data_IF_787821795699
#
_entry.id   IF_787821795699
#
_cell.length_a   1.000
_cell.length_b   1.000
_cell.length_c   1.000
_cell.angle_alpha   90.00
_cell.angle_beta   90.00
_cell.angle_gamma   90.00
#
_symmetry.space_group_name_H-M   'P 1'
#
loop_
_entity.id
_entity.type
_entity.pdbx_description
1 polymer ?
#
# COMPACT_ATOMS: atom_id res chain seq x y z
N UNK A 1 -26.71 -64.16 -6.16
CA UNK A 1 -26.51 -63.32 -4.71
C UNK A 1 -25.60 -62.22 -5.83
N UNK A 2 -26.04 -60.84 -5.46
CA UNK A 2 -25.18 -59.67 -6.49
C UNK A 2 -23.48 -59.80 -5.83
N UNK A 3 -22.46 -59.93 -6.57
CA UNK A 3 -21.78 -59.78 -5.66
C UNK A 3 -20.96 -58.25 -5.21
N UNK A 4 -22.17 -56.94 -5.41
CA UNK A 4 -21.37 -55.89 -5.36
C UNK A 4 -22.92 -55.15 -4.57
N UNK A 5 -22.28 -55.21 -2.98
CA UNK A 5 -23.13 -54.69 -1.80
C UNK A 5 -22.89 -53.14 -1.95
N UNK A 6 -22.67 -52.49 -2.78
CA UNK A 6 -21.67 -51.24 -2.96
C UNK A 6 -22.59 -49.90 -3.90
N UNK A 7 -23.24 -49.32 -3.46
CA UNK A 7 -23.47 -48.05 -4.09
C UNK A 7 -22.65 -47.34 -4.28
N UNK A 8 -22.80 -46.11 -5.14
CA UNK A 8 -22.02 -45.00 -5.52
C UNK A 8 -22.56 -44.17 -4.53
N UNK A 9 -21.20 -43.65 -3.74
CA UNK A 9 -21.36 -42.70 -2.93
C UNK A 9 -20.86 -41.30 -3.21
N UNK A 10 -21.61 -40.94 -3.34
CA UNK A 10 -21.13 -38.97 -4.13
C UNK A 10 -20.35 -38.45 -2.66
N UNK A 11 -19.20 -37.66 -2.90
CA UNK A 11 -18.98 -36.90 -1.61
C UNK A 11 -18.78 -35.69 -2.39
N UNK A 12 -19.17 -34.41 -2.03
CA UNK A 12 -19.13 -33.08 -2.48
C UNK A 12 -17.68 -32.65 -1.88
N UNK A 13 -16.84 -32.10 -2.37
CA UNK A 13 -15.86 -31.18 -1.74
C UNK A 13 -15.57 -30.34 -3.03
N UNK A 14 -15.34 -28.92 -1.71
CA UNK A 14 -14.63 -27.52 -2.18
C UNK A 14 -13.76 -27.40 -2.86
N UNK A 15 -13.16 -27.02 -3.99
CA UNK A 15 -11.87 -27.11 -4.91
C UNK A 15 -11.70 -25.41 -5.04
N UNK A 16 -10.85 -24.78 -4.65
CA UNK A 16 -10.43 -23.51 -4.91
C UNK A 16 -9.51 -23.57 -6.24
N UNK A 17 -10.06 -22.73 -7.25
CA UNK A 17 -9.56 -23.03 -8.51
C UNK A 17 -8.72 -20.93 -8.53
N UNK A 18 -8.09 -21.43 -9.01
CA UNK A 18 -6.99 -19.55 -8.99
C UNK A 18 -6.37 -19.77 -10.65
N UNK A 19 -7.59 -19.01 -11.62
CA UNK A 19 -7.42 -19.58 -12.72
C UNK A 19 -6.19 -18.30 -13.61
N UNK A 20 -5.86 -17.55 -12.90
CA UNK A 20 -4.03 -16.53 -12.99
C UNK A 20 -3.02 -17.17 -12.06
N UNK A 21 -3.33 -18.37 -11.36
CA UNK A 21 -2.09 -18.50 -10.98
C UNK A 21 -1.92 -18.10 -9.99
N UNK A 22 -0.57 -17.10 -9.31
CA UNK A 22 -0.13 -16.67 -8.21
C UNK A 22 -0.36 -15.42 -8.10
N UNK A 23 -0.91 -14.70 -9.79
CA UNK A 23 -1.15 -13.10 -9.72
C UNK A 23 -2.18 -12.57 -8.52
N UNK A 24 -1.18 -11.35 -7.68
CA UNK A 24 -1.62 -10.37 -6.98
C UNK A 24 -2.18 -11.61 -5.38
N UNK A 25 -1.56 -12.59 -5.35
CA UNK A 25 -1.97 -13.73 -4.49
C UNK A 25 -1.94 -13.02 -2.71
N UNK A 26 -1.29 -12.61 -2.42
CA UNK A 26 -1.15 -12.09 -1.10
C UNK A 26 -2.46 -10.81 -0.48
N UNK A 27 -2.87 -10.20 -1.98
CA UNK A 27 -4.01 -9.61 -1.94
C UNK A 27 -5.54 -10.04 -2.02
N UNK A 28 -5.41 -10.88 -3.39
CA UNK A 28 -6.70 -11.67 -2.88
C UNK A 28 -6.49 -12.42 -1.96
N UNK A 29 -6.04 -13.37 -1.26
CA UNK A 29 -5.77 -14.25 0.19
C UNK A 29 -5.46 -15.05 -0.54
N UNK A 30 -5.91 -16.38 0.40
CA UNK A 30 -6.08 -17.89 0.51
C UNK A 30 -6.93 -18.23 1.91
N UNK A 31 -7.34 -19.48 1.15
CA UNK A 31 -7.98 -20.51 2.22
C UNK A 31 -6.73 -21.04 3.39
N UNK A 32 -7.40 -21.70 4.59
CA UNK A 32 -6.64 -22.78 4.99
C UNK A 32 -6.99 -24.56 3.95
N UNK A 33 -6.43 -25.38 4.17
CA UNK A 33 -6.66 -27.12 3.39
C UNK A 33 -7.74 -27.39 4.19
N UNK A 34 -8.23 -27.14 5.50
CA UNK A 34 -9.33 -26.88 6.36
C UNK A 34 -10.06 -26.07 5.80
N UNK A 35 -10.91 -26.15 5.36
CA UNK A 35 -12.32 -25.27 5.22
C UNK A 35 -13.44 -24.73 5.83
N UNK A 36 -12.91 -25.27 7.36
CA UNK A 36 -13.85 -25.08 8.27
C UNK A 36 -12.90 -24.00 9.27
N UNK A 37 -11.34 -23.67 8.92
CA UNK A 37 -11.05 -22.58 9.14
C UNK A 37 -10.82 -21.35 8.79
N UNK A 38 -11.80 -21.60 7.65
CA UNK A 38 -11.98 -20.15 6.41
C UNK A 38 -11.00 -19.81 6.03
N UNK A 39 -10.69 -18.34 5.75
CA UNK A 39 -10.03 -17.86 5.09
C UNK A 39 -8.74 -17.36 6.00
N UNK A 40 -7.65 -17.40 5.28
CA UNK A 40 -6.44 -17.47 5.48
C UNK A 40 -5.73 -15.75 5.55
N UNK A 41 -5.65 -15.33 4.50
CA UNK A 41 -5.24 -13.58 4.65
C UNK A 41 -5.91 -13.23 2.86
N UNK A 42 -5.48 -11.88 3.15
CA UNK A 42 -6.12 -11.16 1.82
C UNK A 42 -7.45 -10.71 2.32
N UNK A 43 -8.31 -10.29 0.62
CA UNK A 43 -9.67 -9.98 0.62
C UNK A 43 -10.31 -11.02 1.43
N UNK A 44 -9.99 -12.59 0.72
CA UNK A 44 -10.99 -13.35 1.64
C UNK A 44 -10.82 -13.33 2.99
N UNK A 45 -9.77 -13.21 3.78
CA UNK A 45 -9.78 -13.17 5.12
C UNK A 45 -10.85 -11.73 5.84
N UNK A 46 -10.89 -10.48 4.31
CA UNK A 46 -11.36 -9.39 5.03
C UNK A 46 -12.99 -9.57 4.96
N UNK A 47 -13.25 -10.50 3.90
CA UNK A 47 -14.78 -10.36 3.43
C UNK A 47 -15.26 -11.82 3.92
N UNK A 48 -14.59 -12.54 4.83
CA UNK A 48 -14.88 -13.99 5.13
C UNK A 48 -16.31 -14.31 5.28
N UNK A 49 -16.92 -13.27 5.94
CA UNK A 49 -18.21 -13.71 7.04
C UNK A 49 -19.05 -13.42 5.63
N UNK A 50 -19.04 -12.79 4.87
CA UNK A 50 -19.60 -12.73 3.35
C UNK A 50 -19.49 -13.87 2.01
N UNK A 51 -18.54 -13.79 1.87
CA UNK A 51 -18.08 -14.75 0.86
C UNK A 51 -18.53 -16.50 1.45
N UNK A 52 -18.00 -16.81 2.62
CA UNK A 52 -18.55 -18.07 3.31
C UNK A 52 -20.01 -18.67 3.12
N UNK A 53 -20.99 -17.60 2.86
CA UNK A 53 -22.44 -18.13 3.36
C UNK A 53 -22.79 -18.78 4.89
N UNK A 54 -23.76 -19.10 4.54
CA UNK A 54 -24.25 -19.83 5.83
C UNK A 54 -24.55 -21.96 5.60
N UNK A 55 -23.95 -22.31 6.76
CA UNK A 55 -24.40 -23.84 6.85
C UNK A 55 -25.20 -24.54 6.96
N UNK A 56 -25.76 -24.92 5.79
CA UNK A 56 -27.08 -26.10 6.27
C UNK A 56 -26.98 -26.90 7.30
N UNK A 57 -28.05 -27.31 7.33
CA UNK A 57 -27.92 -28.24 9.21
C UNK A 57 -29.21 -29.42 8.53
N UNK A 58 -28.52 -30.75 8.43
CA UNK A 58 -29.02 -31.90 8.25
C UNK A 58 -29.12 -33.26 9.13
N UNK A 59 -30.16 -33.71 9.44
CA UNK A 59 -30.28 -35.07 10.28
C UNK A 59 -30.57 -36.14 9.35
N UNK A 60 -29.91 -37.19 10.48
CA UNK A 60 -29.68 -38.88 9.30
C UNK A 60 -31.03 -39.12 9.95
N UNK A 61 -32.18 -39.60 9.18
CA UNK A 61 -33.08 -40.51 9.69
C UNK A 61 -33.26 -41.77 8.96
N UNK A 62 -33.80 -43.02 9.96
CA UNK A 62 -33.68 -44.05 9.49
C UNK A 62 -35.14 -44.35 8.78
N UNK A 63 -35.02 -44.52 7.28
CA UNK A 63 -36.38 -44.80 6.55
C UNK A 63 -36.17 -45.96 6.56
N UNK A 64 -37.40 -46.88 6.93
CA UNK A 64 -37.28 -48.87 6.87
C UNK A 64 -35.77 -49.03 7.33
N UNK A 65 -35.21 -50.01 6.04
CA UNK A 65 -33.80 -50.41 6.50
C UNK A 65 -32.63 -49.62 6.16
N UNK A 66 -32.54 -48.46 5.84
CA UNK A 66 -32.10 -47.27 4.94
C UNK A 66 -32.00 -45.85 5.90
N UNK A 67 -30.29 -45.41 5.53
CA UNK A 67 -30.55 -43.95 6.42
C UNK A 67 -30.23 -43.17 5.56
N UNK A 68 -31.62 -41.91 5.62
CA UNK A 68 -31.34 -40.92 4.55
C UNK A 68 -30.66 -39.95 5.23
N UNK A 69 -30.38 -38.75 4.74
CA UNK A 69 -29.64 -37.54 5.25
C UNK A 69 -30.98 -36.72 5.12
N UNK A 70 -31.66 -36.40 5.69
CA UNK A 70 -32.45 -34.69 5.45
C UNK A 70 -31.83 -33.93 6.22
N UNK A 71 -32.56 -32.73 4.62
CA UNK A 71 -32.44 -31.27 4.76
C UNK A 71 -33.11 -30.40 5.89
N UNK A 72 -32.82 -30.28 7.15
CA UNK A 72 -33.56 -29.54 7.89
C UNK A 72 -33.70 -27.89 7.70
N UNK A 73 -32.62 -27.72 7.11
CA UNK A 73 -32.01 -26.16 7.26
C UNK A 73 -30.65 -26.22 5.66
N UNK A 74 -31.65 -25.79 4.68
CA UNK A 74 -30.67 -25.73 3.53
C UNK A 74 -29.31 -24.54 3.83
N UNK A 75 -28.59 -25.34 3.13
CA UNK A 75 -27.28 -23.82 2.77
C UNK A 75 -27.49 -22.90 2.06
N UNK A 76 -26.95 -21.74 2.49
CA UNK A 76 -26.76 -20.27 1.86
C UNK A 76 -25.79 -20.05 1.54
N UNK A 77 -26.01 -20.22 -0.09
CA UNK A 77 -24.38 -19.49 -0.62
C UNK A 77 -23.67 -18.45 -0.21
N UNK A 78 -22.86 -17.55 -0.23
CA UNK A 78 -21.91 -16.67 0.34
C UNK A 78 -22.56 -15.90 -1.06
N UNK A 79 -21.63 -14.44 -1.17
CA UNK A 79 -22.08 -13.27 -2.01
C UNK A 79 -20.30 -13.61 -3.04
N UNK A 80 -20.41 -12.61 -3.75
CA UNK A 80 -19.13 -12.98 -4.46
C UNK A 80 -18.52 -11.64 -4.43
N UNK A 81 -17.32 -11.15 -4.54
CA UNK A 81 -16.74 -9.93 -4.56
C UNK A 81 -16.23 -9.15 -6.08
N UNK A 82 -16.33 -8.33 -6.09
CA UNK A 82 -15.91 -7.74 -7.61
C UNK A 82 -14.68 -6.94 -7.23
N UNK A 83 -13.19 -7.49 -7.55
CA UNK A 83 -11.94 -6.75 -7.33
C UNK A 83 -11.94 -5.61 -8.12
N UNK A 84 -10.91 -4.62 -7.84
CA UNK A 84 -10.53 -3.60 -8.66
C UNK A 84 -9.56 -4.17 -9.43
N UNK A 85 -9.03 -5.36 -9.25
CA UNK A 85 -7.53 -5.42 -9.84
C UNK A 85 -8.00 -5.66 -11.05
N UNK A 86 -7.36 -5.18 -12.51
CA UNK A 86 -6.85 -5.61 -13.75
C UNK A 86 -6.15 -6.70 -13.57
N UNK A 87 -6.22 -7.98 -14.10
CA UNK A 87 -5.64 -9.17 -14.72
C UNK A 87 -4.20 -8.66 -15.68
N UNK A 88 -4.46 -8.05 -16.77
CA UNK A 88 -3.71 -7.39 -17.45
C UNK A 88 -2.74 -6.50 -17.03
N UNK A 89 -2.88 -5.70 -16.26
CA UNK A 89 -1.99 -4.48 -15.68
C UNK A 89 -1.50 -5.18 -14.62
N UNK A 90 -1.95 -6.26 -13.99
CA UNK A 90 -1.17 -6.80 -12.91
C UNK A 90 -0.34 -7.95 -13.55
N UNK A 91 -0.27 -8.32 -14.60
CA UNK A 91 0.99 -9.62 -15.48
C UNK A 91 1.65 -8.40 -15.73
N UNK A 92 1.61 -7.23 -16.09
CA UNK A 92 2.87 -6.41 -17.05
C UNK A 92 3.82 -5.74 -15.86
N UNK A 93 2.95 -5.67 -14.81
CA UNK A 93 3.42 -4.58 -13.58
C UNK A 93 4.32 -6.14 -13.11
N UNK A 94 3.79 -7.18 -12.68
CA UNK A 94 4.48 -7.97 -12.61
C UNK A 94 5.82 -8.38 -13.06
N UNK A 95 5.21 -8.67 -14.48
CA UNK A 95 6.77 -9.24 -15.12
C UNK A 95 8.07 -7.68 -15.16
N UNK A 96 7.34 -6.38 -15.26
CA UNK A 96 7.89 -5.42 -15.32
C UNK A 96 9.14 -5.27 -13.51
N UNK A 97 8.39 -5.37 -12.89
CA UNK A 97 8.78 -5.35 -11.25
C UNK A 97 10.47 -6.62 -11.37
N UNK A 98 10.01 -7.88 -11.47
CA UNK A 98 10.83 -9.39 -11.61
C UNK A 98 11.85 -8.78 -12.23
N UNK A 99 11.72 -8.22 -13.39
CA UNK A 99 12.88 -8.04 -14.30
C UNK A 99 13.69 -7.04 -14.12
N UNK A 100 13.18 -5.79 -13.34
CA UNK A 100 14.44 -5.02 -12.77
C UNK A 100 15.09 -5.15 -11.62
N UNK A 101 14.11 -6.42 -10.77
CA UNK A 101 14.52 -6.54 -9.32
C UNK A 101 15.75 -7.61 -9.37
N UNK A 102 15.77 -8.43 -11.05
CA UNK A 102 16.55 -9.26 -11.17
C UNK A 102 18.13 -8.54 -11.53
N UNK A 103 17.82 -7.27 -12.78
CA UNK A 103 18.46 -6.64 -13.19
C UNK A 103 19.57 -5.96 -11.95
N UNK A 104 18.81 -4.85 -10.97
CA UNK A 104 19.59 -4.34 -9.92
C UNK A 104 20.02 -5.30 -9.01
N UNK A 105 19.96 -7.33 -8.90
CA UNK A 105 19.82 -7.55 -7.77
C UNK A 105 18.84 -7.42 -6.74
N UNK A 106 18.23 -6.63 -6.07
CA UNK A 106 17.18 -6.39 -4.47
C UNK A 106 16.65 -7.28 -4.77
N UNK A 107 16.79 -7.58 -3.02
CA UNK A 107 15.95 -8.84 -2.24
C UNK A 107 14.67 -8.22 -2.29
N UNK A 108 13.85 -7.29 -2.49
CA UNK A 108 12.27 -6.83 -2.42
C UNK A 108 11.65 -5.69 -3.49
N UNK A 109 10.81 -5.82 -3.86
CA UNK A 109 10.13 -4.75 -4.79
C UNK A 109 8.42 -4.53 -4.42
N UNK A 110 8.02 -3.39 -4.55
CA UNK A 110 7.01 -3.48 -4.85
C UNK A 110 6.13 -2.22 -6.12
N UNK A 111 5.42 -2.72 -6.86
CA UNK A 111 5.16 -1.91 -7.76
C UNK A 111 3.27 -1.94 -7.72
N UNK A 112 2.44 -0.59 -7.57
CA UNK A 112 1.25 -0.18 -7.14
C UNK A 112 0.74 0.44 -8.70
N UNK A 113 -0.71 0.12 -8.82
CA UNK A 113 -1.54 1.13 -10.20
C UNK A 113 -2.43 1.39 -9.29
N UNK A 114 -2.87 3.24 -9.12
CA UNK A 114 -4.01 3.30 -8.59
C UNK A 114 -4.46 4.68 -9.55
N UNK A 115 -5.88 4.04 -10.05
CA UNK A 115 -6.67 5.09 -10.60
C UNK A 115 -7.19 6.07 -9.36
N UNK A 116 -6.05 7.72 -10.45
CA UNK A 116 -6.40 8.92 -9.82
C UNK A 116 -7.75 9.40 -8.86
N UNK A 117 -8.65 9.63 -9.60
CA UNK A 117 -10.13 9.59 -9.19
C UNK A 117 -10.84 8.84 -8.46
N UNK A 118 -10.50 7.54 -8.61
CA UNK A 118 -11.74 6.88 -7.97
C UNK A 118 -11.04 5.69 -6.52
N UNK A 119 -9.59 5.99 -6.66
CA UNK A 119 -8.75 5.24 -5.58
C UNK A 119 -8.69 3.59 -6.05
N UNK A 120 -9.09 3.09 -6.91
CA UNK A 120 -8.85 1.62 -7.51
C UNK A 120 -7.71 1.49 -7.61
N UNK A 121 -7.07 0.20 -6.87
CA UNK A 121 -5.83 -0.21 -6.70
C UNK A 121 -6.18 -1.06 -8.36
N UNK A 122 -5.53 -0.97 -9.63
CA UNK A 122 -5.46 -1.64 -10.70
C UNK A 122 -4.40 -2.98 -10.46
N UNK A 123 -3.44 -2.54 -10.14
CA UNK A 123 -2.18 -3.51 -10.25
C UNK A 123 -1.69 -3.42 -8.58
N UNK A 124 -1.04 -4.34 -8.06
CA UNK A 124 -0.40 -4.09 -6.63
C UNK A 124 0.56 -5.68 -6.45
N UNK A 125 1.78 -5.11 -6.60
CA UNK A 125 2.72 -6.45 -6.68
C UNK A 125 3.57 -6.30 -5.90
N UNK A 126 3.97 -7.35 -4.73
CA UNK A 126 5.08 -7.81 -3.93
C UNK A 126 5.81 -8.95 -4.11
N UNK A 127 7.36 -8.36 -4.63
CA UNK A 127 7.68 -9.59 -4.67
C UNK A 127 9.47 -9.15 -3.52
N UNK A 128 9.27 -11.04 -3.26
CA UNK A 128 10.35 -10.74 -2.29
C UNK A 128 11.31 -11.98 -3.25
N UNK A 129 12.84 -11.91 -2.86
CA UNK A 129 13.48 -12.88 -3.04
C UNK A 129 14.01 -14.03 -2.55
N UNK A 130 13.88 -15.09 -2.98
CA UNK A 130 13.84 -16.45 -2.32
C UNK A 130 15.50 -16.82 -1.96
N UNK A 131 15.98 -17.70 -1.61
CA UNK A 131 16.87 -18.15 -0.56
C UNK A 131 17.96 -19.12 -2.20
N UNK A 132 16.67 -19.37 -3.11
CA UNK A 132 16.85 -20.04 -3.98
C UNK A 132 16.64 -18.81 -5.70
N UNK A 133 17.10 -17.93 -5.20
CA UNK A 133 16.59 -16.91 -6.21
C UNK A 133 15.60 -16.57 -6.65
N UNK A 134 14.84 -17.38 -6.52
CA UNK A 134 13.41 -16.86 -7.56
C UNK A 134 12.54 -15.97 -6.63
N UNK A 135 12.25 -14.65 -7.48
CA UNK A 135 10.88 -13.57 -6.50
C UNK A 135 9.78 -14.35 -6.82
N UNK A 136 8.95 -14.16 -5.26
CA UNK A 136 7.30 -14.54 -5.02
C UNK A 136 6.72 -13.77 -4.39
N UNK A 137 5.59 -13.80 -4.29
CA UNK A 137 4.76 -13.02 -3.42
C UNK A 137 4.88 -13.41 -1.97
N UNK A 138 5.47 -13.06 -0.50
CA UNK A 138 5.65 -13.86 0.47
C UNK A 138 4.84 -13.14 1.48
N UNK A 139 4.55 -11.49 1.61
CA UNK A 139 4.23 -10.56 2.35
C UNK A 139 3.45 -9.23 1.47
N UNK A 140 2.49 -8.52 1.84
CA UNK A 140 2.17 -7.76 1.04
C UNK A 140 2.55 -6.31 1.63
N UNK A 141 4.06 -6.09 0.99
CA UNK A 141 5.06 -5.09 1.59
C UNK A 141 4.60 -3.71 1.20
N UNK A 142 3.88 -3.58 0.38
CA UNK A 142 2.90 -2.29 -0.19
C UNK A 142 2.08 -1.94 0.82
N UNK A 143 1.35 -2.66 1.58
CA UNK A 143 0.17 -1.80 2.48
C UNK A 143 1.24 -2.03 3.89
N UNK A 144 1.85 -3.14 4.09
CA UNK A 144 2.42 -3.52 5.63
C UNK A 144 3.82 -3.14 5.85
N UNK A 145 4.57 -2.47 5.32
CA UNK A 145 5.94 -2.19 5.23
C UNK A 145 6.43 -0.64 5.45
N UNK A 146 6.82 -0.17 6.41
CA UNK A 146 6.94 0.70 7.35
C UNK A 146 8.58 1.19 6.90
N UNK A 147 8.67 1.84 6.20
CA UNK A 147 10.34 2.14 5.76
C UNK A 147 10.19 3.58 5.52
N UNK A 148 11.59 4.04 5.20
CA UNK A 148 12.24 5.52 5.24
C UNK A 148 11.56 5.95 3.45
N UNK A 149 10.70 6.84 3.30
CA UNK A 149 10.48 6.94 2.13
C UNK A 149 11.64 7.34 1.01
N UNK A 150 12.70 7.86 1.86
CA UNK A 150 13.70 8.57 0.78
C UNK A 150 13.04 9.94 0.53
N UNK A 151 14.02 10.24 -0.75
CA UNK A 151 14.03 11.16 -1.64
C UNK A 151 12.08 11.47 -2.28
N UNK A 152 11.63 10.50 -2.06
CA UNK A 152 9.93 10.58 -2.81
C UNK A 152 9.25 11.74 -1.42
N UNK A 153 10.13 11.95 -0.25
CA UNK A 153 8.98 12.62 0.70
C UNK A 153 9.64 14.05 1.03
N UNK A 154 10.47 14.32 0.10
CA UNK A 154 10.89 16.17 -0.84
C UNK A 154 10.22 16.93 -1.14
N UNK A 155 8.87 16.06 -2.46
CA UNK A 155 7.47 17.19 -2.38
C UNK A 155 7.02 17.58 -1.32
N UNK A 156 6.93 16.63 -0.26
CA UNK A 156 5.83 17.08 1.07
C UNK A 156 6.71 18.25 1.52
N UNK A 157 8.06 17.79 1.55
CA UNK A 157 8.77 18.90 2.51
C UNK A 157 8.64 20.10 1.53
N UNK A 158 8.92 20.64 0.44
CA UNK A 158 8.54 21.79 -0.02
C UNK A 158 7.36 22.37 -0.14
N UNK A 159 6.00 21.34 -0.42
CA UNK A 159 4.49 21.98 -0.29
C UNK A 159 4.50 22.25 1.01
N UNK A 160 5.28 21.62 2.26
CA UNK A 160 4.53 23.21 3.42
C UNK A 160 5.31 23.99 3.60
N UNK A 161 6.59 24.20 2.94
CA UNK A 161 7.21 25.65 2.88
C UNK A 161 7.00 26.37 1.86
N UNK A 162 6.16 26.19 0.76
CA UNK A 162 5.20 26.57 0.15
C UNK A 162 3.96 27.18 0.52
N UNK A 163 3.39 26.24 1.23
CA UNK A 163 2.36 26.31 1.89
C UNK A 163 2.19 27.20 2.83
N UNK A 164 3.19 27.41 3.36
CA UNK A 164 3.40 28.56 4.78
C UNK A 164 4.07 29.81 4.35
N UNK A 165 4.50 29.88 2.86
CA UNK A 165 4.95 30.79 2.26
C UNK A 165 6.27 31.30 2.78
N UNK A 166 7.37 30.64 3.11
CA UNK A 166 8.42 30.73 3.42
C UNK A 166 9.35 30.68 2.09
N UNK A 167 9.12 29.75 1.13
CA UNK A 167 9.55 29.90 0.15
C UNK A 167 8.79 30.21 -1.22
N UNK A 168 9.37 30.64 -2.77
CA UNK A 168 8.84 30.72 -3.45
C UNK A 168 9.28 29.51 -4.70
N UNK A 169 8.68 29.47 -5.80
CA UNK A 169 9.39 28.34 -6.90
C UNK A 169 10.12 28.99 -7.70
N UNK A 170 10.64 30.21 -7.69
CA UNK A 170 11.76 30.38 -7.96
C UNK A 170 13.10 31.17 -6.97
N UNK A 171 13.01 31.00 -5.83
CA UNK A 171 13.57 31.11 -4.96
C UNK A 171 15.24 30.41 -4.94
N UNK A 172 16.20 31.30 -5.02
CA UNK A 172 17.80 30.51 -5.10
C UNK A 172 18.29 30.28 -3.78
N UNK A 173 18.52 29.15 -3.59
CA UNK A 173 19.29 28.31 -2.70
C UNK A 173 20.55 27.46 -3.49
N UNK A 174 21.68 28.09 -2.55
CA UNK A 174 23.15 27.27 -2.73
C UNK A 174 23.35 26.28 -2.22
N UNK A 175 23.29 25.21 -3.22
CA UNK A 175 23.85 23.96 -3.06
C UNK A 175 25.20 24.05 -2.64
N UNK A 176 26.36 24.85 -2.85
CA UNK A 176 27.60 25.00 -2.86
C UNK A 176 28.20 23.37 -3.62
N UNK A 177 29.41 23.78 -4.09
CA UNK A 177 30.04 21.81 -5.08
C UNK A 177 29.46 20.42 -4.34
N UNK A 178 27.95 20.70 -4.02
CA UNK A 178 27.84 18.82 -3.79
C UNK A 178 27.87 17.92 -2.25
N UNK A 179 28.16 19.60 -1.42
CA UNK A 179 28.50 19.19 -0.36
C UNK A 179 28.40 20.50 1.01
N UNK A 180 27.55 19.92 1.91
CA UNK A 180 27.27 21.30 2.46
C UNK A 180 27.57 20.27 4.08
N UNK A 181 27.77 21.32 5.16
CA UNK A 181 28.14 21.11 6.42
C UNK A 181 26.71 20.99 7.29
N UNK A 182 25.79 20.14 7.56
CA UNK A 182 24.68 20.20 8.03
C UNK A 182 24.44 20.15 9.07
N UNK A 183 25.02 20.81 10.68
CA UNK A 183 24.85 20.94 11.74
C UNK A 183 26.44 20.05 12.17
N UNK A 184 27.45 20.22 11.50
CA UNK A 184 28.21 19.17 11.64
C UNK A 184 28.63 18.05 11.35
N UNK A 185 27.50 17.54 10.22
CA UNK A 185 27.29 16.81 9.21
C UNK A 185 27.26 17.14 8.27
N UNK A 186 28.01 16.20 7.51
CA UNK A 186 27.82 16.31 5.93
C UNK A 186 26.67 15.75 5.01
N UNK A 187 25.93 16.72 4.55
CA UNK A 187 25.31 16.72 3.57
C UNK A 187 25.37 16.63 2.31
N UNK A 188 24.97 15.91 1.25
CA UNK A 188 25.46 15.43 0.06
C UNK A 188 24.59 15.21 -1.19
N UNK A 189 24.70 16.23 -2.15
CA UNK A 189 23.85 15.49 -3.52
C UNK A 189 24.29 14.50 -4.16
N UNK A 190 23.84 13.88 -4.89
CA UNK A 190 24.28 12.58 -6.21
C UNK A 190 25.58 12.61 -6.76
N UNK A 191 25.74 14.33 -6.90
CA UNK A 191 26.90 14.92 -8.54
C UNK A 191 27.83 15.52 -7.70
N UNK A 192 28.03 15.12 -6.13
CA UNK A 192 29.10 15.93 -5.55
C UNK A 192 30.35 15.48 -5.90
N UNK A 193 30.69 14.47 -6.52
CA UNK A 193 31.72 14.09 -7.06
C UNK A 193 31.96 14.67 -8.21
N UNK A 194 31.36 15.45 -9.17
CA UNK A 194 31.33 15.92 -10.42
C UNK A 194 30.99 17.77 -10.32
N UNK A 195 31.29 18.28 -8.76
CA UNK A 195 31.04 19.47 -8.28
C UNK A 195 29.77 20.59 -8.17
N UNK A 196 28.70 19.84 -7.76
CA UNK A 196 27.67 19.77 -7.11
C UNK A 196 27.23 20.54 -8.03
N UNK A 197 25.76 21.44 -7.74
CA UNK A 197 24.84 21.90 -8.61
C UNK A 197 24.97 23.70 -8.51
N UNK A 198 25.86 24.21 -7.45
CA UNK A 198 25.74 25.82 -7.47
C UNK A 198 24.46 26.29 -6.60
N UNK A 199 24.41 27.40 -7.03
CA UNK A 199 23.09 28.36 -7.40
C UNK A 199 21.70 27.72 -7.97
N UNK A 200 20.54 27.13 -7.42
CA UNK A 200 19.82 26.66 -8.31
C UNK A 200 18.30 27.23 -7.65
N UNK A 201 17.25 27.47 -8.31
CA UNK A 201 16.19 28.00 -8.22
C UNK A 201 15.12 26.51 -7.38
N UNK A 202 14.43 26.50 -6.28
CA UNK A 202 13.50 25.74 -5.86
C UNK A 202 13.01 24.58 -6.83
N UNK A 203 12.51 24.65 -7.68
CA UNK A 203 11.87 24.20 -9.40
C UNK A 203 13.35 23.24 -8.80
N UNK A 204 14.78 23.63 -9.71
CA UNK A 204 15.47 22.94 -9.88
C UNK A 204 15.87 22.04 -9.12
N UNK A 205 15.66 22.46 -8.04
CA UNK A 205 16.12 21.60 -6.62
C UNK A 205 15.48 19.92 -6.75
N UNK A 206 13.67 20.14 -6.53
CA UNK A 206 13.07 19.13 -7.16
C UNK A 206 13.11 18.12 -7.98
N UNK A 207 13.72 19.14 -8.94
CA UNK A 207 13.73 17.95 -10.54
C UNK A 207 15.03 17.25 -10.47
N UNK A 208 16.29 17.85 -10.14
CA UNK A 208 17.59 16.96 -9.67
C UNK A 208 17.52 16.28 -8.10
N UNK A 209 16.83 16.53 -7.15
CA UNK A 209 16.27 15.60 -6.37
C UNK A 209 17.71 16.15 -5.21
N UNK A 210 17.76 17.10 -5.41
CA UNK A 210 18.90 17.93 -4.21
C UNK A 210 18.39 17.82 -3.09
N UNK A 211 19.42 16.91 -2.52
CA UNK A 211 19.59 16.68 -0.53
C UNK A 211 19.81 18.05 0.22
N UNK A 212 20.72 19.28 -0.41
CA UNK A 212 21.41 20.03 -0.05
C UNK A 212 20.43 21.25 0.13
N UNK A 213 19.65 21.37 -0.85
CA UNK A 213 18.71 21.98 -1.25
C UNK A 213 17.21 21.99 -0.69
N UNK A 214 16.88 20.79 -0.77
CA UNK A 214 15.72 20.94 0.44
C UNK A 214 16.28 20.96 1.77
N UNK A 215 16.94 20.28 1.90
CA UNK A 215 17.32 20.30 3.91
C UNK A 215 17.96 21.61 4.00
N UNK A 216 18.23 22.26 3.44
CA UNK A 216 18.66 23.74 3.63
C UNK A 216 16.94 24.53 3.67
N UNK A 217 16.45 24.85 2.85
CA UNK A 217 15.16 25.40 2.85
C UNK A 217 14.33 25.01 4.26
N UNK A 218 14.35 23.73 4.37
CA UNK A 218 13.27 23.28 5.63
C UNK A 218 14.09 23.61 7.12
N UNK A 219 15.58 24.02 6.76
CA UNK A 219 16.00 24.04 8.21
C UNK A 219 16.51 25.77 8.62
N UNK A 220 16.33 26.42 7.61
CA UNK A 220 16.59 27.98 7.42
C UNK A 220 15.54 28.31 7.98
N UNK A 221 14.10 27.35 7.68
CA UNK A 221 12.98 28.38 7.91
C UNK A 221 12.63 27.60 9.21
N UNK A 222 12.58 26.41 9.57
CA UNK A 222 11.95 25.58 10.65
C UNK A 222 12.18 25.27 11.72
N UNK A 223 14.03 25.42 12.04
CA UNK A 223 14.78 25.10 12.98
C UNK A 223 14.49 25.72 14.65
N UNK A 224 13.68 27.06 14.58
CA UNK A 224 13.43 27.28 15.54
C UNK A 224 11.86 26.43 16.07
N UNK A 225 10.98 26.28 14.84
CA UNK A 225 9.83 25.63 15.43
C UNK A 225 9.72 24.29 14.28
N UNK A 226 10.15 23.49 14.89
CA UNK A 226 10.47 22.25 14.17
C UNK A 226 9.01 21.44 14.32
N UNK A 227 8.16 21.99 15.02
CA UNK A 227 7.19 21.33 15.09
C UNK A 227 5.96 21.91 14.15
N UNK A 228 5.80 23.03 13.43
CA UNK A 228 5.02 23.61 12.22
C UNK A 228 5.47 22.75 11.18
N UNK A 229 6.70 22.65 11.11
CA UNK A 229 6.63 21.69 9.73
C UNK A 229 6.21 20.16 9.81
N UNK A 230 6.64 19.76 11.09
CA UNK A 230 6.08 18.32 11.04
C UNK A 230 4.32 18.45 11.04
N UNK A 231 3.72 19.64 11.77
CA UNK A 231 2.22 19.90 11.59
C UNK A 231 1.70 19.88 10.56
N UNK A 232 2.62 20.57 9.47
CA UNK A 232 2.51 21.08 8.05
C UNK A 232 2.50 19.29 7.13
N UNK A 233 3.30 18.22 7.49
CA UNK A 233 2.77 17.41 6.77
C UNK A 233 2.15 16.34 7.11
N UNK A 234 1.76 16.39 8.59
CA UNK A 234 0.14 15.84 8.74
C UNK A 234 -0.93 16.23 7.89
N UNK A 235 -0.91 17.83 8.09
CA UNK A 235 -2.15 18.66 7.28
C UNK A 235 -2.22 18.17 6.03
N UNK A 236 -0.98 17.77 4.92
CA UNK A 236 -0.79 17.41 3.80
C UNK A 236 -1.36 15.90 3.85
N UNK A 237 -1.51 15.39 4.56
CA UNK A 237 -1.95 13.69 4.28
C UNK A 237 -1.10 12.82 4.64
N UNK A 238 0.54 12.85 4.23
CA UNK A 238 1.08 11.74 4.14
C UNK A 238 1.19 10.97 5.56
N UNK A 239 1.03 11.11 6.56
CA UNK A 239 0.48 10.76 7.75
C UNK A 239 -0.54 10.53 8.01
N UNK A 240 -1.38 10.40 7.09
CA UNK A 240 -2.94 10.02 7.05
C UNK A 240 -3.07 8.55 7.31
N UNK A 241 -3.97 7.84 8.69
CA UNK A 241 -4.34 6.55 8.56
C UNK A 241 -5.00 6.15 6.98
N UNK A 242 -4.48 5.42 6.01
CA UNK A 242 -5.53 4.88 4.86
C UNK A 242 -6.61 3.88 4.91
N UNK A 243 -6.47 3.61 6.89
CA UNK A 243 -7.64 2.14 7.20
C UNK A 243 -8.05 1.41 5.76
N UNK A 244 -7.04 0.72 5.50
CA UNK A 244 -7.30 -0.11 4.18
C UNK A 244 -8.22 -1.34 4.74
N UNK A 245 -9.16 -1.94 3.80
CA UNK A 245 -9.85 -2.87 3.31
C UNK A 245 -9.33 -4.29 3.47
N UNK A 246 -7.88 -4.31 4.22
CA UNK A 246 -7.09 -5.65 3.51
C UNK A 246 -6.66 -5.67 5.30
N UNK A 247 -6.11 -6.98 5.17
CA UNK A 247 -5.75 -7.57 6.72
C UNK A 247 -3.98 -7.30 6.67
N UNK A 248 -3.30 -6.63 7.78
CA UNK A 248 -2.02 -6.83 7.76
C UNK A 248 -1.35 -5.54 7.12
N UNK A 249 -2.43 -4.66 6.89
CA UNK A 249 -2.08 -3.25 6.65
C UNK A 249 -1.49 -2.99 7.94
N UNK A 250 -0.54 -1.35 7.97
CA UNK A 250 -0.26 -0.84 8.64
C UNK A 250 -1.43 0.34 9.08
N UNK A 251 -1.40 0.53 10.45
CA UNK A 251 -2.50 0.92 10.94
C UNK A 251 -1.82 2.81 10.70
N UNK A 252 -0.80 3.46 10.91
CA UNK A 252 -0.68 4.32 10.47
C UNK A 252 1.01 4.77 10.29
N UNK A 253 1.42 5.83 9.14
CA UNK A 253 2.54 6.71 9.06
C UNK A 253 2.78 6.94 10.15
N UNK A 254 4.83 6.67 10.32
CA UNK A 254 5.30 7.22 11.96
C UNK A 254 6.21 8.69 11.15
N UNK A 255 5.87 9.60 11.69
CA UNK A 255 6.59 10.85 11.94
C UNK A 255 6.90 11.53 12.75
N UNK A 256 8.07 11.17 13.23
CA UNK A 256 8.59 11.53 14.59
C UNK A 256 7.81 12.92 14.61
N UNK A 257 7.70 13.31 16.03
CA UNK A 257 7.04 14.64 16.64
C UNK A 257 8.42 15.25 17.22
N UNK A 258 8.67 16.44 17.19
CA UNK A 258 9.67 16.84 18.07
C UNK A 258 9.18 16.90 19.67
N UNK A 259 10.04 16.53 20.28
CA UNK A 259 9.72 16.73 21.77
C UNK A 259 11.52 16.95 22.37
N UNK A 260 11.57 17.65 23.39
CA UNK A 260 12.75 18.34 24.16
C UNK A 260 13.77 16.96 24.38
N UNK A 261 13.59 15.65 24.41
CA UNK A 261 13.96 13.96 24.78
C UNK A 261 14.02 13.68 23.50
N UNK A 262 13.87 13.53 22.03
CA UNK A 262 13.81 12.94 21.38
C UNK A 262 14.27 13.81 19.84
N UNK A 263 14.95 15.31 19.93
CA UNK A 263 14.98 16.41 18.74
C UNK A 263 16.83 16.69 19.18
N UNK A 264 16.95 16.00 17.94
CA UNK A 264 18.54 16.71 18.20
C UNK A 264 18.81 17.55 16.47
N UNK A 265 19.75 18.72 16.33
CA UNK A 265 20.04 19.07 15.51
C UNK A 265 19.72 18.69 13.88
N UNK A 266 20.56 17.88 14.13
CA UNK A 266 20.21 17.16 12.43
C UNK A 266 19.06 16.32 12.47
N UNK A 267 18.07 16.06 13.02
CA UNK A 267 16.79 15.94 12.74
C UNK A 267 15.90 16.38 11.78
N UNK A 268 15.17 17.54 11.46
CA UNK A 268 14.96 18.28 10.67
C UNK A 268 15.52 18.12 9.55
N UNK A 269 16.75 18.65 9.17
CA UNK A 269 17.35 18.37 8.15
C UNK A 269 17.27 16.41 7.32
N UNK A 270 17.53 15.84 8.10
CA UNK A 270 17.38 14.41 7.56
C UNK A 270 15.75 13.99 7.41
N UNK A 271 14.72 14.49 8.37
CA UNK A 271 13.71 14.37 8.08
C UNK A 271 13.24 14.82 6.59
N UNK A 272 13.43 16.35 6.22
CA UNK A 272 13.12 16.68 5.25
C UNK A 272 13.04 16.21 4.25
N UNK A 273 14.48 15.46 3.83
CA UNK A 273 14.83 14.18 2.49
C UNK A 273 14.44 12.84 3.02
N UNK A 274 13.53 12.76 3.72
CA UNK A 274 12.66 11.10 3.98
C UNK A 274 13.23 10.77 4.62
N UNK A 275 14.34 10.51 5.51
CA UNK A 275 14.68 9.88 6.89
C UNK A 275 14.26 10.01 7.98
N UNK A 276 14.27 9.61 9.30
CA UNK A 276 13.83 9.77 10.68
C UNK A 276 12.18 9.51 10.41
N UNK A 277 11.45 9.26 9.27
CA UNK A 277 10.28 8.75 9.15
C UNK A 277 10.08 7.17 8.53
N UNK A 278 8.76 6.88 8.92
CA UNK A 278 8.30 5.75 8.09
C UNK A 278 7.06 5.64 7.40
N UNK A 279 6.99 5.21 6.34
CA UNK A 279 5.94 5.41 5.23
C UNK A 279 5.84 4.42 4.69
N UNK A 280 4.71 3.43 4.72
CA UNK A 280 3.90 2.41 4.03
C UNK A 280 4.18 2.95 2.41
N UNK A 281 4.71 2.07 1.12
CA UNK A 281 4.15 2.34 0.03
C UNK A 281 3.31 3.19 -0.24
N UNK A 282 2.05 2.15 0.23
CA UNK A 282 0.70 2.70 -0.56
C UNK A 282 0.59 4.47 0.01
N UNK A 283 0.93 4.89 1.25
CA UNK A 283 0.40 5.81 1.95
C UNK A 283 1.20 7.25 0.62
N UNK A 284 2.62 6.84 0.69
CA UNK A 284 3.20 7.57 -0.20
C UNK A 284 3.05 7.84 -1.68
N UNK A 285 1.98 6.41 -2.05
CA UNK A 285 1.47 6.66 -3.44
C UNK A 285 0.23 7.54 -3.10
N UNK A 286 -1.08 7.16 -2.28
CA UNK A 286 -1.95 8.14 -1.77
C UNK A 286 -1.42 9.26 -1.58
N UNK A 287 -0.37 9.82 -1.62
CA UNK A 287 -0.08 11.43 -1.05
C UNK A 287 0.09 12.24 -2.75
N UNK A 288 1.00 11.53 -3.50
CA UNK A 288 0.91 11.98 -4.60
C UNK A 288 -0.50 11.78 -5.54
N UNK A 289 -0.73 10.86 -5.49
CA UNK A 289 -2.29 10.77 -6.19
C UNK A 289 -2.99 11.94 -5.43
N UNK A 290 -3.15 12.09 -4.77
CA UNK A 290 -3.75 13.43 -4.07
C UNK A 290 -3.49 14.46 -4.83
N UNK A 291 -1.73 14.91 -5.00
CA UNK A 291 -1.56 15.82 -5.78
C UNK A 291 -1.98 15.78 -7.16
N UNK A 292 -2.17 14.43 -8.07
CA UNK A 292 -2.64 14.47 -9.21
C UNK A 292 -4.37 14.39 -9.56
N UNK A 293 -4.66 14.41 -8.36
CA UNK A 293 -6.59 14.96 -7.70
C UNK A 293 -6.90 16.10 -7.69
N UNK A 294 -5.71 17.36 -7.70
CA UNK A 294 -6.19 18.08 -7.14
C UNK A 294 -6.50 18.48 -5.71
N UNK A 295 -5.57 18.14 -5.51
CA UNK A 295 -5.16 17.98 -3.46
C UNK A 295 -6.52 17.21 -2.86
N UNK A 296 -7.07 16.36 -3.78
CA UNK A 296 -8.18 15.68 -3.08
C UNK A 296 -7.77 13.91 -2.67
N UNK A 297 -7.38 13.64 -1.48
CA UNK A 297 -6.81 12.75 -1.36
C UNK A 297 -7.97 11.53 -1.34
N UNK A 298 -8.23 10.03 -1.92
CA UNK A 298 -8.86 9.30 -1.88
C UNK A 298 -8.41 8.11 -1.32
N UNK A 299 -9.23 7.29 -0.47
CA UNK A 299 -9.44 5.82 -0.27
C UNK A 299 -8.66 5.09 -1.09
N UNK A 300 -7.61 4.52 -0.88
CA UNK A 300 -7.29 3.25 -1.88
C UNK A 300 -8.07 2.01 -1.82
N UNK A 301 -8.74 1.50 -2.59
CA UNK A 301 -9.70 0.13 -2.53
C UNK A 301 -9.62 -0.63 -3.51
N UNK A 302 -9.71 -2.15 -2.61
CA UNK A 302 -9.57 -3.42 -3.85
C UNK A 302 -10.81 -3.66 -4.27
N UNK A 303 -11.68 -3.73 -3.19
CA UNK A 303 -12.91 -4.36 -4.00
C UNK A 303 -13.94 -2.90 -4.35
N UNK A 304 -14.69 -3.07 -5.51
CA UNK A 304 -15.81 -2.19 -5.96
C UNK A 304 -17.11 -2.11 -6.04
N UNK A 305 -17.29 -3.88 -5.90
CA UNK A 305 -18.55 -4.07 -5.31
C UNK A 305 -18.82 -5.41 -4.97
N UNK A 306 -19.81 -6.04 -4.32
CA UNK A 306 -20.20 -7.15 -4.06
C UNK A 306 -21.60 -7.86 -4.47
N UNK A 307 -21.83 -8.61 -4.87
CA UNK A 307 -22.36 -9.64 -6.18
C UNK A 307 -23.01 -10.90 -5.29
N UNK A 308 -24.43 -10.74 -5.49
CA UNK A 308 -25.18 -12.28 -4.95
C UNK A 308 -26.15 -12.61 -6.44
N UNK A 309 -25.78 -14.12 -6.62
CA UNK A 309 -26.54 -14.28 -7.71
C UNK A 309 -26.83 -13.92 -9.26
N UNK A 310 -25.53 -13.16 -9.22
CA UNK A 310 -25.12 -13.08 -10.67
C UNK A 310 -25.31 -11.38 -10.47
N UNK A 311 -26.05 -10.77 -9.46
CA UNK A 311 -25.93 -9.42 -9.32
C UNK A 311 -24.99 -8.24 -8.76
N UNK A 312 -25.50 -7.24 -8.42
CA UNK A 312 -24.86 -6.24 -7.71
C UNK A 312 -25.66 -6.20 -6.65
N UNK A 313 -25.43 -6.64 -5.59
CA UNK A 313 -26.25 -6.16 -4.56
C UNK A 313 -25.80 -4.57 -3.21
N UNK A 314 -24.26 -4.45 -3.57
CA UNK A 314 -23.68 -3.22 -3.20
C UNK A 314 -22.29 -2.58 -4.20
N UNK A 315 -22.35 -1.42 -4.42
CA UNK A 315 -21.26 -1.15 -4.64
C UNK A 315 -20.40 -0.32 -3.62
N UNK A 316 -18.77 -0.42 -3.77
CA UNK A 316 -17.85 0.27 -2.76
C UNK A 316 -17.86 1.64 -3.18
N UNK A 317 -18.66 2.86 -2.68
CA UNK A 317 -17.93 4.05 -2.75
C UNK A 317 -16.36 4.44 -3.00
N UNK A 318 -16.40 5.77 -3.74
CA UNK A 318 -15.12 5.97 -3.61
C UNK A 318 -14.82 6.91 -2.24
N UNK A 319 -14.54 7.17 -1.09
CA UNK A 319 -13.86 7.42 0.00
C UNK A 319 -12.91 8.87 0.05
N UNK A 320 -13.30 9.75 0.21
CA UNK A 320 -12.75 10.81 0.52
C UNK A 320 -12.34 11.16 1.90
N UNK A 321 -10.54 10.90 1.88
CA UNK A 321 -9.42 10.77 3.15
C UNK A 321 -9.61 12.48 3.68
N UNK A 322 -9.27 13.58 2.48
CA UNK A 322 -9.10 15.05 2.69
C UNK A 322 -9.15 15.53 1.55
N UNK A 323 -10.30 16.49 1.65
CA UNK A 323 -10.58 17.50 0.63
C UNK A 323 -9.89 18.10 0.09
N UNK A 324 -8.76 18.53 0.46
CA UNK A 324 -8.08 19.25 -0.03
C UNK A 324 -6.71 19.20 1.25
N UNK A 325 -5.46 18.59 0.33
CA UNK A 325 -4.17 18.61 1.00
C UNK A 325 -3.12 19.97 1.21
N UNK A 326 -3.37 20.68 -0.07
CA UNK A 326 -2.87 21.98 0.09
C UNK A 326 -3.69 23.16 -0.64
N UNK A 327 -4.02 24.18 -0.53
CA UNK A 327 -4.73 25.38 -0.89
C UNK A 327 -4.32 25.61 -2.06
#
# INVERSE_FOLDING_TARGET
MSKYKGGFHEQAFNQRKKPFGSLAMRTLGDMYSDVTLGAKNGLELQYDSILKGKEGITHRQKVMNKYLNIVDIPPVDGCDIITTIDVGMQDIAEKALVDQLKEINASVGVAILMEVKTGEVKAIVNMTKGNDGVYREVKNNAVSDMMEPGSTFKTASIMVALEDGYITPDQEVDTKNGVYMMHGRPMKDHNWHRGGYGVIDVTKVLMVSSNIGVSRLIDENYHNQPEKFVEGLYKLGIATPLNLDIPGAAKKPNIRKPTKENWYKTALPWMSIGYETQVPPMNTLAFYNAIANNGVMVKPKFVKAIMKDGQVVEEIPTEVLNPAIAS
#
